data_IF_517396471493
#
_entry.id   IF_517396471493
#
_cell.length_a   1.000
_cell.length_b   1.000
_cell.length_c   1.000
_cell.angle_alpha   90.00
_cell.angle_beta   90.00
_cell.angle_gamma   90.00
#
_symmetry.space_group_name_H-M   'P 1'
#
loop_
_entity.id
_entity.type
_entity.pdbx_description
1 polymer ?
#
# COMPACT_ATOMS: atom_id res chain seq x y z
N UNK A 1 9.75 47.53 51.17
CA UNK A 1 9.76 46.28 50.37
C UNK A 1 9.23 46.25 49.42
N UNK A 2 10.17 46.06 48.03
CA UNK A 2 9.56 45.43 47.06
C UNK A 2 9.17 43.68 46.79
N UNK A 3 8.24 43.51 46.24
CA UNK A 3 8.35 42.05 45.18
C UNK A 3 7.42 42.37 43.95
N UNK A 4 7.46 42.48 43.01
CA UNK A 4 8.16 41.65 41.90
C UNK A 4 7.20 40.81 41.60
N UNK A 5 7.19 40.39 40.16
CA UNK A 5 7.47 40.43 39.04
C UNK A 5 6.41 40.55 37.99
N UNK A 6 7.06 41.03 36.35
CA UNK A 6 6.89 40.51 35.63
C UNK A 6 7.15 40.84 33.98
N UNK A 7 8.40 40.81 32.99
CA UNK A 7 8.28 40.59 31.88
C UNK A 7 8.98 41.90 31.23
N UNK A 8 10.30 41.27 30.90
CA UNK A 8 11.51 42.00 30.00
C UNK A 8 10.76 42.23 28.53
N UNK A 9 10.97 43.52 27.72
CA UNK A 9 11.37 43.57 26.20
C UNK A 9 11.65 42.40 25.30
N UNK A 10 10.90 42.70 23.99
CA UNK A 10 11.67 43.04 23.07
C UNK A 10 10.88 44.18 22.11
N UNK A 11 11.85 45.17 21.44
CA UNK A 11 11.44 45.98 20.06
C UNK A 11 12.23 45.04 18.98
N UNK A 12 12.19 44.86 17.92
CA UNK A 12 12.81 45.76 16.56
C UNK A 12 11.89 45.42 15.08
N UNK A 13 11.64 45.92 14.58
CA UNK A 13 10.95 46.49 13.02
C UNK A 13 12.15 46.23 12.21
N UNK A 14 12.50 45.89 11.13
CA UNK A 14 13.66 45.97 9.85
C UNK A 14 12.46 45.73 8.41
N UNK A 15 12.66 47.10 7.85
CA UNK A 15 11.95 47.20 6.43
C UNK A 15 13.08 46.43 5.19
N UNK A 16 13.07 46.06 4.49
CA UNK A 16 13.65 45.63 3.17
C UNK A 16 12.27 45.33 2.06
N UNK A 17 13.56 46.22 0.96
CA UNK A 17 13.13 46.77 0.10
C UNK A 17 12.04 45.67 -1.38
N UNK A 18 11.07 46.19 -1.70
CA UNK A 18 10.85 45.32 -3.16
C UNK A 18 11.97 45.44 -4.59
N UNK A 19 12.05 44.19 -4.76
CA UNK A 19 12.72 44.42 -6.16
C UNK A 19 12.00 43.43 -7.02
N UNK A 20 11.58 43.64 -7.83
CA UNK A 20 10.59 42.67 -9.20
C UNK A 20 11.52 41.89 -10.04
N UNK A 21 11.12 40.97 -9.95
CA UNK A 21 11.45 40.10 -11.40
C UNK A 21 10.82 38.78 -10.99
N UNK A 22 9.74 38.57 -12.35
CA UNK A 22 8.32 37.33 -12.68
C UNK A 22 9.45 36.18 -12.92
N UNK A 23 8.54 35.02 -12.88
CA UNK A 23 8.27 34.13 -13.81
C UNK A 23 9.45 32.97 -13.66
N UNK A 24 9.17 31.76 -12.46
CA UNK A 24 9.15 30.23 -12.56
C UNK A 24 8.48 29.50 -11.79
N UNK A 25 7.68 28.54 -12.34
CA UNK A 25 6.68 27.79 -11.68
C UNK A 25 7.47 27.03 -10.06
N UNK A 26 7.04 27.97 -9.24
CA UNK A 26 7.62 26.60 -8.26
C UNK A 26 6.94 25.41 -8.13
N UNK A 27 7.01 24.82 -7.91
CA UNK A 27 6.89 22.98 -8.06
C UNK A 27 5.64 23.63 -6.76
N UNK A 28 4.27 23.53 -7.18
CA UNK A 28 3.57 22.82 -5.88
C UNK A 28 3.35 21.15 -5.62
N UNK A 29 4.42 21.00 -4.90
CA UNK A 29 4.39 19.63 -4.09
C UNK A 29 4.37 20.21 -2.76
N UNK A 30 3.25 20.56 -1.72
CA UNK A 30 3.38 20.70 -0.77
C UNK A 30 3.30 19.28 -0.08
N UNK A 31 4.25 18.72 -0.29
CA UNK A 31 4.84 17.43 0.58
C UNK A 31 4.22 18.31 2.19
N UNK A 32 3.13 18.03 2.75
CA UNK A 32 2.44 18.24 3.96
C UNK A 32 2.73 16.86 4.61
N UNK A 33 3.95 17.00 5.34
CA UNK A 33 4.73 16.23 6.16
C UNK A 33 4.02 16.17 7.71
N UNK A 34 2.65 15.77 7.39
CA UNK A 34 2.27 15.53 8.26
C UNK A 34 1.87 13.91 9.03
N UNK A 35 2.96 13.94 10.10
CA UNK A 35 3.82 12.56 10.51
C UNK A 35 2.39 11.96 11.30
N UNK A 36 1.01 12.09 11.03
CA UNK A 36 -0.10 11.40 11.46
C UNK A 36 -1.26 11.42 10.24
N UNK A 37 -0.79 11.54 9.19
CA UNK A 37 -1.89 11.45 7.91
C UNK A 37 -1.21 10.29 7.10
N UNK A 38 -0.32 9.82 7.23
CA UNK A 38 0.07 8.38 6.16
C UNK A 38 -0.66 7.52 6.81
N UNK A 39 -1.16 7.30 7.95
CA UNK A 39 -1.37 5.79 8.28
C UNK A 39 -2.93 5.54 7.77
N UNK A 40 -3.14 4.57 7.13
CA UNK A 40 -4.86 3.98 7.01
C UNK A 40 -4.98 2.52 7.40
N UNK A 41 -5.98 2.45 7.87
CA UNK A 41 -6.77 1.24 8.21
C UNK A 41 -7.48 0.65 7.50
N UNK A 42 -7.45 -0.09 6.92
CA UNK A 42 -8.44 -0.85 6.00
C UNK A 42 -9.04 -2.59 7.03
N UNK A 43 -10.01 -2.47 6.61
CA UNK A 43 -10.77 -3.71 7.14
C UNK A 43 -11.79 -4.77 6.35
N UNK A 44 -10.62 -5.84 6.11
CA UNK A 44 -11.25 -6.62 4.54
C UNK A 44 -11.50 -8.13 5.01
N UNK A 45 -12.83 -8.27 5.08
CA UNK A 45 -13.56 -9.38 4.81
C UNK A 45 -14.12 -9.27 6.70
N UNK A 46 -13.68 -8.13 7.54
CA UNK A 46 -13.82 -8.67 9.14
C UNK A 46 -11.99 -8.66 9.51
N UNK A 47 -11.22 -8.49 9.00
CA UNK A 47 -9.68 -8.34 9.57
C UNK A 47 -9.41 -6.94 9.39
N UNK A 48 -8.60 -6.27 10.55
CA UNK A 48 -8.03 -4.71 10.29
C UNK A 48 -6.37 -5.11 9.81
N UNK A 49 -5.98 -4.45 8.88
CA UNK A 49 -4.52 -3.95 8.24
C UNK A 49 -4.60 -3.01 8.33
N UNK A 50 -3.61 -2.42 9.09
CA UNK A 50 -2.61 -1.28 9.14
C UNK A 50 -1.43 -1.12 8.06
N UNK A 51 -1.66 -0.35 7.59
CA UNK A 51 -0.39 0.84 6.73
C UNK A 51 -0.42 1.74 6.19
N UNK A 52 0.04 2.37 5.36
CA UNK A 52 1.18 4.12 4.84
C UNK A 52 -0.35 3.97 3.45
N UNK A 53 -0.48 5.22 3.34
CA UNK A 53 -0.82 5.73 1.27
C UNK A 53 -0.16 5.62 1.07
N UNK A 54 1.50 5.53 1.07
CA UNK A 54 2.80 5.98 0.60
C UNK A 54 2.67 4.21 0.10
N UNK A 55 2.01 3.11 0.87
CA UNK A 55 2.46 1.84 0.74
C UNK A 55 1.02 1.50 -0.23
N UNK A 56 0.22 1.85 -0.26
CA UNK A 56 -0.93 1.82 -0.98
C UNK A 56 -0.94 2.34 -2.63
N UNK A 57 -0.28 3.37 -2.57
CA UNK A 57 0.35 3.95 -4.19
C UNK A 57 0.98 4.31 -4.64
N UNK A 58 1.98 2.99 -4.46
CA UNK A 58 2.86 2.16 -5.15
C UNK A 58 2.89 1.75 -6.53
N UNK A 59 1.43 1.58 -6.89
CA UNK A 59 1.03 1.36 -8.26
C UNK A 59 -0.34 1.77 -8.29
N UNK A 60 -0.62 2.06 -9.48
CA UNK A 60 -2.17 2.72 -10.07
C UNK A 60 -2.85 1.52 -9.96
N UNK A 61 -3.52 1.64 -8.44
CA UNK A 61 -4.56 0.30 -8.45
C UNK A 61 -5.61 0.56 -7.70
N UNK A 62 -6.82 -0.20 -7.47
CA UNK A 62 -7.93 0.46 -6.26
C UNK A 62 -7.95 0.92 -5.28
N UNK A 63 -6.59 -0.20 -4.80
CA UNK A 63 -6.34 0.43 -2.95
C UNK A 63 -4.98 2.01 -3.34
N UNK A 64 -5.05 2.28 -4.60
CA UNK A 64 -4.26 3.61 -4.61
C UNK A 64 -5.62 4.75 -4.30
N UNK A 65 -6.32 4.30 -5.50
CA UNK A 65 -7.26 5.40 -5.42
C UNK A 65 -8.41 5.38 -3.96
N UNK A 66 -8.51 3.91 -3.66
CA UNK A 66 -8.55 4.40 -2.17
C UNK A 66 -8.35 5.07 -1.16
N UNK A 67 -7.63 5.53 -1.13
CA UNK A 67 -6.60 6.38 -0.10
C UNK A 67 -6.29 7.80 -1.29
N UNK A 68 -6.13 8.15 -2.00
CA UNK A 68 -6.62 8.96 -3.04
C UNK A 68 -7.94 10.09 -2.40
N UNK A 69 -8.20 11.05 -1.89
CA UNK A 69 -9.35 11.40 -1.26
C UNK A 69 -10.67 11.64 -1.96
N UNK A 70 -10.74 10.84 -3.03
CA UNK A 70 -12.06 11.00 -4.03
C UNK A 70 -13.18 11.29 -3.17
N UNK A 71 -13.99 12.14 -3.05
CA UNK A 71 -15.34 12.15 -1.80
C UNK A 71 -16.59 11.61 -2.49
N UNK A 72 -16.23 11.26 -4.16
CA UNK A 72 -17.22 10.44 -4.53
C UNK A 72 -17.13 8.79 -4.71
N UNK A 73 -15.99 8.20 -4.12
CA UNK A 73 -15.57 7.12 -3.67
C UNK A 73 -16.24 6.72 -2.72
N UNK A 74 -17.58 6.33 -2.60
CA UNK A 74 -18.29 5.85 -1.03
C UNK A 74 -17.57 4.53 -0.75
N UNK A 75 -17.17 4.76 0.10
CA UNK A 75 -16.64 3.89 0.63
C UNK A 75 -17.16 3.67 1.78
N UNK A 76 -17.66 2.70 2.01
CA UNK A 76 -18.11 2.27 3.79
C UNK A 76 -16.68 2.05 4.38
N UNK A 77 -17.38 2.76 6.00
CA UNK A 77 -16.09 2.63 7.04
C UNK A 77 -16.86 2.90 8.12
N UNK A 78 -15.83 1.58 9.15
CA UNK A 78 -16.45 1.03 10.04
C UNK A 78 -16.42 1.92 11.68
N UNK A 79 -16.56 1.42 12.33
CA UNK A 79 -16.45 2.59 13.89
C UNK A 79 -15.29 2.62 14.17
N UNK A 80 -14.29 2.16 14.19
CA UNK A 80 -12.97 2.28 13.93
C UNK A 80 -11.92 2.89 12.93
N UNK A 81 -12.94 3.48 11.48
CA UNK A 81 -12.39 4.70 11.14
C UNK A 81 -11.53 3.53 9.47
N UNK A 82 -11.61 2.62 9.52
CA UNK A 82 -11.31 1.51 8.61
C UNK A 82 -12.09 1.33 7.46
N UNK A 83 -11.14 1.82 6.47
CA UNK A 83 -11.92 1.35 5.02
C UNK A 83 -12.35 0.00 4.75
N UNK A 84 -14.06 0.04 4.87
CA UNK A 84 -14.40 -1.76 4.45
C UNK A 84 -14.50 -2.05 3.22
N UNK A 85 -13.58 -3.53 2.94
CA UNK A 85 -13.78 -4.00 1.73
C UNK A 85 -13.84 -5.81 1.99
N UNK A 86 -14.89 -6.52 1.16
CA UNK A 86 -15.33 -7.30 0.93
C UNK A 86 -14.81 -8.02 0.39
N UNK A 87 -13.47 -8.65 0.59
CA UNK A 87 -12.44 -9.38 -0.20
C UNK A 87 -12.24 -10.64 1.33
N UNK A 88 -11.18 -10.98 1.06
CA UNK A 88 -10.81 -12.25 1.92
C UNK A 88 -9.33 -11.90 2.33
N UNK A 89 -9.77 -11.86 3.48
CA UNK A 89 -7.95 -11.59 4.48
C UNK A 89 -7.09 -12.15 4.02
N UNK A 90 -7.26 -13.57 3.96
CA UNK A 90 -5.60 -14.46 4.00
C UNK A 90 -4.88 -14.04 2.79
N UNK A 91 -5.87 -13.91 1.08
CA UNK A 91 -5.06 -13.47 0.23
C UNK A 91 -4.45 -11.88 0.28
N UNK A 92 -5.67 -11.22 1.16
CA UNK A 92 -4.72 -10.07 1.30
C UNK A 92 -3.45 -9.46 1.59
N UNK A 93 -3.35 -10.24 2.39
CA UNK A 93 -1.91 -10.05 3.35
C UNK A 93 -1.02 -10.32 2.35
N UNK A 94 -0.84 -11.07 1.27
CA UNK A 94 -0.07 -11.06 0.44
C UNK A 94 0.12 -10.22 -0.34
N UNK A 95 -0.73 -9.55 -1.09
CA UNK A 95 -1.06 -8.76 -2.04
C UNK A 95 -0.60 -7.38 -0.69
N UNK A 96 -0.37 -6.85 0.15
CA UNK A 96 -0.33 -5.60 1.15
C UNK A 96 1.34 -5.99 1.64
N UNK A 97 1.80 -7.53 1.67
CA UNK A 97 3.04 -7.39 1.64
C UNK A 97 3.69 -6.94 0.51
N UNK A 98 3.17 -7.25 -0.82
CA UNK A 98 3.81 -7.25 -2.12
C UNK A 98 3.79 -5.72 -2.35
N UNK A 99 3.12 -4.62 -2.00
CA UNK A 99 3.02 -3.76 -2.08
C UNK A 99 3.63 -2.86 -1.38
N UNK A 100 4.30 -3.45 0.37
CA UNK A 100 5.14 -2.81 1.13
C UNK A 100 7.19 -3.29 0.67
N UNK A 101 7.20 -4.19 0.10
CA UNK A 101 8.57 -4.60 -0.39
C UNK A 101 8.83 -5.25 -1.76
N UNK A 102 7.95 -5.33 -2.73
CA UNK A 102 7.59 -5.89 -3.99
C UNK A 102 8.25 -7.06 -4.46
N UNK A 103 7.92 -8.09 -3.23
CA UNK A 103 8.23 -9.30 -3.82
C UNK A 103 7.11 -10.09 -3.25
N UNK A 104 6.88 -11.39 -4.28
CA UNK A 104 5.96 -12.33 -4.09
C UNK A 104 6.48 -13.29 -2.99
N UNK A 105 5.80 -13.29 -1.79
CA UNK A 105 5.59 -14.39 -1.00
C UNK A 105 4.52 -15.32 -0.49
N UNK A 106 4.90 -15.96 -0.89
CA UNK A 106 3.50 -17.14 0.12
C UNK A 106 3.80 -18.04 0.79
N UNK A 107 2.77 -18.11 1.80
CA UNK A 107 2.86 -19.44 2.89
C UNK A 107 2.52 -20.62 2.14
N UNK A 108 2.98 -21.47 2.59
CA UNK A 108 3.41 -23.00 2.32
C UNK A 108 1.88 -23.70 1.81
N UNK A 109 0.63 -22.96 2.55
CA UNK A 109 -0.60 -23.94 2.38
C UNK A 109 -1.67 -22.85 1.18
N UNK A 110 -0.92 -21.40 1.02
CA UNK A 110 -1.53 -20.41 0.25
C UNK A 110 -2.02 -20.48 -1.26
N UNK A 111 -3.13 -21.26 -1.46
CA UNK A 111 -3.44 -21.61 -2.89
C UNK A 111 -2.68 -20.32 -3.80
N UNK A 112 -2.34 -20.22 -4.74
CA UNK A 112 -1.34 -19.12 -5.66
C UNK A 112 -3.11 -18.51 -6.37
N UNK A 113 -3.88 -19.60 -6.69
CA UNK A 113 -4.93 -19.14 -7.62
C UNK A 113 -6.21 -17.60 -6.94
N UNK A 114 -5.71 -17.94 -5.21
CA UNK A 114 -6.40 -17.03 -4.35
C UNK A 114 -5.90 -16.04 -4.49
N UNK A 115 -4.34 -15.81 -4.76
CA UNK A 115 -3.87 -14.80 -4.56
C UNK A 115 -4.11 -14.09 -6.16
N UNK A 116 -3.93 -14.81 -7.06
CA UNK A 116 -3.77 -14.30 -8.84
C UNK A 116 -5.64 -13.16 -8.48
N UNK A 117 -6.66 -14.19 -8.04
CA UNK A 117 -7.77 -13.26 -7.40
C UNK A 117 -8.55 -12.14 -6.89
N UNK A 118 -7.49 -11.96 -5.96
CA UNK A 118 -6.73 -10.89 -5.00
C UNK A 118 -6.47 -9.50 -6.22
N UNK A 119 -5.18 -10.16 -7.22
CA UNK A 119 -4.12 -9.27 -7.44
C UNK A 119 -5.01 -8.74 -8.86
N UNK A 120 -5.77 -9.59 -9.20
CA UNK A 120 -6.82 -8.98 -9.99
C UNK A 120 -7.85 -8.45 -10.10
N UNK A 121 -8.32 -8.39 -8.38
CA UNK A 121 -9.76 -7.03 -7.65
C UNK A 121 -9.26 -6.35 -7.56
N UNK A 122 -7.64 -5.90 -6.89
CA UNK A 122 -6.75 -4.79 -6.75
C UNK A 122 -6.68 -4.26 -7.99
N UNK A 123 -6.52 -4.75 -9.14
CA UNK A 123 -5.23 -4.65 -10.45
C UNK A 123 -4.29 -3.94 -10.32
N UNK A 124 -3.49 -5.43 -9.67
CA UNK A 124 -2.04 -4.56 -9.45
C UNK A 124 -1.37 -5.17 -10.51
N UNK A 125 -0.84 -4.82 -11.43
CA UNK A 125 -0.74 -5.56 -12.84
C UNK A 125 0.78 -6.51 -12.45
N UNK A 126 1.96 -5.69 -12.21
CA UNK A 126 3.04 -6.66 -12.30
C UNK A 126 2.42 -7.84 -11.30
N UNK A 127 2.12 -7.86 -9.73
CA UNK A 127 1.50 -8.89 -8.99
C UNK A 127 1.32 -10.07 -10.13
N UNK A 128 -0.14 -9.54 -10.71
CA UNK A 128 -0.71 -10.58 -11.42
C UNK A 128 0.19 -11.37 -12.64
N UNK A 129 0.60 -10.75 -12.93
CA UNK A 129 1.75 -11.61 -13.78
C UNK A 129 3.38 -12.37 -12.93
N UNK A 130 3.12 -11.85 -11.83
CA UNK A 130 4.28 -12.95 -10.84
C UNK A 130 3.65 -13.88 -10.42
N UNK A 131 2.03 -13.74 -9.92
CA UNK A 131 1.34 -14.70 -10.11
C UNK A 131 1.19 -15.66 -10.91
N UNK A 132 0.65 -15.43 -12.21
CA UNK A 132 0.48 -16.33 -13.21
C UNK A 132 1.99 -17.08 -13.59
N UNK A 133 2.84 -16.37 -13.81
CA UNK A 133 4.26 -17.44 -14.12
C UNK A 133 4.74 -18.54 -12.72
N UNK A 134 4.21 -17.95 -11.25
CA UNK A 134 4.86 -18.97 -10.28
C UNK A 134 3.44 -19.89 -10.78
N UNK A 135 2.41 -20.06 -10.76
CA UNK A 135 1.16 -20.97 -11.16
C UNK A 135 2.05 -21.70 -12.32
N UNK A 136 2.40 -21.14 -13.78
CA UNK A 136 2.93 -21.61 -14.44
C UNK A 136 4.56 -22.77 -14.41
N UNK A 137 4.82 -22.50 -13.47
CA UNK A 137 6.21 -22.93 -12.89
C UNK A 137 6.19 -24.29 -12.04
N UNK A 138 4.78 -23.85 -11.06
CA UNK A 138 4.41 -25.10 -10.18
C UNK A 138 3.58 -26.43 -10.86
N UNK A 139 3.11 -25.83 -12.29
CA UNK A 139 2.66 -27.04 -12.78
C UNK A 139 3.41 -27.61 -13.81
N UNK A 140 4.45 -26.84 -13.93
CA UNK A 140 5.47 -27.68 -14.89
C UNK A 140 6.06 -28.78 -14.02
N UNK A 141 6.22 -28.36 -12.91
CA UNK A 141 7.43 -28.56 -11.73
C UNK A 141 6.35 -30.18 -11.73
N UNK A 142 5.23 -30.08 -11.31
CA UNK A 142 4.21 -31.18 -11.26
C UNK A 142 4.64 -32.28 -12.42
N UNK A 143 4.17 -31.96 -13.74
CA UNK A 143 4.05 -32.49 -14.99
C UNK A 143 5.84 -33.39 -14.99
N UNK A 144 6.65 -33.00 -14.63
CA UNK A 144 7.99 -33.69 -14.91
C UNK A 144 8.66 -33.97 -14.01
N UNK A 145 7.67 -34.57 -12.59
CA UNK A 145 8.32 -34.91 -11.38
C UNK A 145 6.70 -36.08 -11.28
N UNK A 146 5.88 -35.91 -11.87
CA UNK A 146 4.95 -36.98 -12.44
C UNK A 146 5.88 -37.86 -13.49
N UNK A 147 6.16 -37.86 -14.32
CA UNK A 147 6.89 -38.24 -15.84
C UNK A 147 8.31 -38.86 -15.09
N UNK A 148 9.17 -38.38 -13.90
CA UNK A 148 10.44 -38.79 -13.49
C UNK A 148 9.83 -40.42 -12.65
N UNK A 149 8.43 -40.03 -12.01
CA UNK A 149 7.79 -41.36 -11.37
C UNK A 149 7.33 -42.78 -12.22
N UNK A 150 6.54 -41.82 -13.16
CA UNK A 150 5.95 -43.06 -14.28
C UNK A 150 7.00 -43.60 -14.70
N UNK A 151 8.33 -42.96 -15.36
CA UNK A 151 9.42 -43.77 -15.88
C UNK A 151 10.32 -44.68 -14.97
N UNK A 152 11.06 -44.37 -13.54
CA UNK A 152 11.28 -45.21 -12.62
C UNK A 152 10.44 -46.69 -12.37
N UNK A 153 9.43 -46.32 -12.11
CA UNK A 153 8.27 -47.82 -11.38
C UNK A 153 8.24 -48.54 -13.01
N UNK A 154 8.75 -48.23 -14.37
CA UNK A 154 8.56 -49.27 -15.35
C UNK A 154 9.53 -49.89 -15.32
N UNK A 155 10.94 -49.88 -14.48
CA UNK A 155 12.07 -50.42 -14.40
C UNK A 155 12.73 -51.68 -13.58
N UNK A 156 11.66 -51.50 -12.71
CA UNK A 156 11.53 -52.78 -11.92
C UNK A 156 10.63 -53.36 -12.40
#
# INVERSE_FOLDING_TARGET
MLTNDNCSSQQNGDTISVASIDSHPILNSTLSSNSKGDWVLLNVGGKHFMTTRSTLSKEESFLCRLCQYEPDLKTDIDDKGAYLIDRDPNYFNVVLNYLRHGKLILETNLAEEGVLEEAEFYNIRSLIELVKEKIRERDRRKFNDFDRRFFANMSD
#
